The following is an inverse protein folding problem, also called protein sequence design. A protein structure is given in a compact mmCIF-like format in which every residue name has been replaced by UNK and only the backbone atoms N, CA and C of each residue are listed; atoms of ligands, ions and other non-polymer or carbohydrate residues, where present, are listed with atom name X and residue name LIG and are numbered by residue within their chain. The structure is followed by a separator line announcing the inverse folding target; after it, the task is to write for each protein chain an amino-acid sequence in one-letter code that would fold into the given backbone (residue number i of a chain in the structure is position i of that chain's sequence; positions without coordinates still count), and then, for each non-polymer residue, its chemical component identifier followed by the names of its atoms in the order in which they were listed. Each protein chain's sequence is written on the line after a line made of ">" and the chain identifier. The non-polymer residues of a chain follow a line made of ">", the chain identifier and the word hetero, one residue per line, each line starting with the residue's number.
data_IF_412533720289
#
_entry.id   IF_412533720289
#
_cell.length_a   1.000
_cell.length_b   1.000
_cell.length_c   1.000
_cell.angle_alpha   90.00
_cell.angle_beta   90.00
_cell.angle_gamma   90.00
#
_symmetry.space_group_name_H-M   'P 1'
#
loop_
_entity.id
_entity.type
_entity.pdbx_description
1 polymer ?
#
# COMPACT_ATOMS: atom_id res chain seq x y z
N UNK A 1 9.44 -7.97 0.42
CA UNK A 1 9.09 -7.40 -0.93
C UNK A 1 10.08 -6.05 -1.25
N UNK A 2 9.65 -5.95 -2.18
CA UNK A 2 11.01 -4.42 -2.36
C UNK A 2 10.28 -3.51 -2.27
N UNK A 3 10.40 -2.25 -1.95
CA UNK A 3 9.90 -1.26 -1.67
C UNK A 3 9.64 -0.31 -3.40
N UNK A 4 8.32 -0.35 -3.46
CA UNK A 4 7.79 0.17 -4.73
C UNK A 4 8.42 1.03 -5.02
N UNK A 5 8.74 1.94 -4.38
CA UNK A 5 9.42 3.06 -4.68
C UNK A 5 11.00 3.03 -4.91
N UNK A 6 12.04 2.90 -4.29
CA UNK A 6 13.23 2.71 -4.66
C UNK A 6 13.60 1.39 -4.93
N UNK A 7 13.06 0.30 -4.50
CA UNK A 7 13.04 -1.04 -4.85
C UNK A 7 14.37 -1.88 -3.90
N UNK A 8 14.69 -1.01 -2.77
CA UNK A 8 15.33 -1.64 -1.70
C UNK A 8 14.36 -2.92 -0.58
N UNK A 9 15.35 -3.17 -0.05
CA UNK A 9 14.87 -4.49 0.75
C UNK A 9 14.42 -3.76 2.29
N UNK A 10 15.27 -3.25 2.36
CA UNK A 10 15.66 -2.72 3.96
C UNK A 10 13.98 -1.73 4.65
N UNK A 11 13.16 -2.64 5.29
CA UNK A 11 11.68 -2.23 5.61
C UNK A 11 11.58 -2.16 6.99
N UNK A 12 10.50 -1.98 7.77
CA UNK A 12 9.91 -2.34 8.87
C UNK A 12 8.86 -2.29 8.70
N UNK A 13 7.75 -3.24 9.21
CA UNK A 13 6.15 -3.76 9.31
C UNK A 13 5.90 -3.16 11.04
N UNK A 14 4.80 -2.52 10.65
CA UNK A 14 3.71 -2.19 11.79
C UNK A 14 2.46 -2.93 11.37
N UNK A 15 1.65 -3.73 12.40
CA UNK A 15 0.53 -4.78 12.12
C UNK A 15 -0.41 -3.46 13.19
N UNK A 16 -1.22 -2.82 12.58
CA UNK A 16 -2.47 -2.34 13.25
C UNK A 16 -3.63 -3.45 13.57
N UNK A 17 -3.83 -3.77 14.25
CA UNK A 17 -5.10 -4.46 14.77
C UNK A 17 -6.27 -3.86 15.79
N UNK A 18 -7.37 -3.63 15.42
CA UNK A 18 -8.28 -2.61 15.93
C UNK A 18 -9.78 -3.62 15.71
N UNK A 19 -10.68 -3.57 16.63
CA UNK A 19 -12.06 -4.46 16.45
C UNK A 19 -12.43 -4.03 15.21
N UNK A 20 -12.27 -5.36 14.03
CA UNK A 20 -12.85 -5.47 12.84
C UNK A 20 -11.63 -4.84 11.96
N UNK A 21 -10.81 -4.71 12.30
CA UNK A 21 -9.86 -3.77 11.39
C UNK A 21 -8.15 -4.95 11.55
N UNK A 22 -7.73 -5.46 10.26
CA UNK A 22 -6.23 -5.91 10.69
C UNK A 22 -5.54 -5.15 9.15
N UNK A 23 -4.32 -4.67 9.78
CA UNK A 23 -3.63 -3.98 8.47
C UNK A 23 -2.29 -3.93 9.18
N UNK A 24 -1.32 -4.55 7.83
CA UNK A 24 -0.16 -4.30 7.86
C UNK A 24 0.62 -3.12 6.89
N UNK A 25 1.28 -2.17 7.93
CA UNK A 25 1.73 -1.22 7.46
C UNK A 25 2.93 -1.34 6.75
N UNK A 26 3.83 -1.33 5.85
CA UNK A 26 5.43 -1.76 5.71
C UNK A 26 5.61 0.05 5.40
N UNK A 27 6.94 0.42 6.07
CA UNK A 27 7.79 1.71 6.16
C UNK A 27 9.15 0.94 5.50
N UNK A 28 9.76 1.31 4.00
CA UNK A 28 10.60 1.71 4.12
C UNK A 28 12.22 2.50 5.03
N UNK A 29 12.73 1.43 5.42
CA UNK A 29 13.96 2.48 6.20
C UNK A 29 14.77 2.97 5.06
N UNK A 30 15.19 3.08 3.79
CA UNK A 30 16.04 3.97 2.81
C UNK A 30 15.58 5.28 2.69
N UNK A 31 14.15 4.77 2.01
CA UNK A 31 13.60 6.30 1.72
C UNK A 31 12.36 6.85 2.40
N UNK A 32 11.88 6.26 3.06
CA UNK A 32 11.00 6.57 3.72
C UNK A 32 9.46 6.25 3.36
N UNK A 33 9.20 5.66 2.31
CA UNK A 33 8.24 5.58 1.47
C UNK A 33 7.80 4.46 2.65
N UNK A 34 5.82 4.34 2.50
CA UNK A 34 5.22 3.63 3.28
C UNK A 34 3.79 3.29 2.75
N UNK A 35 3.66 2.04 2.85
CA UNK A 35 2.69 1.19 2.13
C UNK A 35 1.74 0.26 2.85
N UNK A 36 0.86 -0.17 2.10
CA UNK A 36 0.25 -1.30 2.57
C UNK A 36 -0.43 -2.15 1.64
N UNK A 37 -0.29 -3.43 1.78
CA UNK A 37 -0.87 -4.53 0.73
C UNK A 37 -2.51 -5.62 1.25
N UNK A 38 -3.18 -5.04 0.18
CA UNK A 38 -4.51 -5.60 0.28
C UNK A 38 -4.58 -6.48 -0.88
N UNK A 39 -5.60 -7.85 -0.66
CA UNK A 39 -6.04 -8.58 -1.85
C UNK A 39 -4.52 -8.99 -3.17
N UNK A 40 -3.81 -8.47 -2.58
CA UNK A 40 -2.58 -8.44 -3.60
C UNK A 40 -1.92 -7.15 -4.57
N UNK A 41 -2.94 -6.49 -3.87
CA UNK A 41 -2.68 -4.54 -4.67
C UNK A 41 -2.32 -3.94 -3.78
N UNK A 42 -1.19 -3.14 -3.98
CA UNK A 42 -0.17 -2.04 -3.16
C UNK A 42 -0.91 -1.11 -3.51
N UNK A 43 -1.29 -0.39 -1.98
CA UNK A 43 -1.49 1.05 -1.92
C UNK A 43 -0.49 1.90 -1.20
N UNK A 44 0.09 3.12 -1.43
CA UNK A 44 0.73 4.02 -1.14
C UNK A 44 0.46 5.12 0.05
N UNK A 45 0.92 4.52 0.91
CA UNK A 45 0.42 5.93 2.22
C UNK A 45 1.43 6.87 2.25
N UNK A 46 2.12 6.86 1.85
CA UNK A 46 3.25 7.95 2.01
C UNK A 46 4.03 7.57 0.82
N UNK A 47 4.81 8.54 -0.15
CA UNK A 47 5.52 8.45 -1.16
C UNK A 47 6.41 9.65 -1.17
N UNK A 48 7.78 9.65 -1.00
CA UNK A 48 8.51 10.62 -0.58
C UNK A 48 8.99 10.87 -2.16
N UNK A 49 8.56 10.70 -3.00
CA UNK A 49 8.90 11.02 -4.55
C UNK A 49 7.44 11.33 -5.17
N UNK A 50 6.26 11.52 -4.38
CA UNK A 50 5.31 12.71 -4.99
C UNK A 50 5.38 13.81 -5.76
N UNK A 51 4.55 13.60 -6.98
CA UNK A 51 4.77 14.54 -7.61
C UNK A 51 6.15 14.81 -8.70
N UNK A 52 6.87 13.55 -8.36
CA UNK A 52 8.27 13.73 -9.53
C UNK A 52 8.19 12.66 -10.37
N UNK A 53 8.74 12.63 -11.31
CA UNK A 53 8.88 11.59 -12.12
C UNK A 53 9.40 9.88 -11.25
N UNK A 54 9.39 10.08 -10.37
CA UNK A 54 9.59 8.69 -9.98
C UNK A 54 9.09 8.41 -9.17
N UNK A 55 7.67 8.65 -8.57
CA UNK A 55 6.57 8.73 -7.87
C UNK A 55 5.71 6.97 -8.32
N UNK A 56 5.88 6.20 -7.31
CA UNK A 56 4.80 5.42 -7.49
C UNK A 56 3.84 5.40 -7.92
N UNK A 57 3.43 4.46 -8.75
CA UNK A 57 2.35 4.07 -9.06
C UNK A 57 1.37 3.18 -8.27
N UNK A 58 0.02 3.48 -8.13
CA UNK A 58 -0.69 2.40 -6.99
C UNK A 58 -1.90 3.48 -7.48
N UNK A 59 -2.86 2.30 -6.69
CA UNK A 59 -4.27 2.15 -6.82
C UNK A 59 -4.97 2.49 -5.04
N UNK A 60 -5.81 3.62 -5.06
CA UNK A 60 -6.77 3.50 -3.99
C UNK A 60 -7.76 2.18 -3.60
N UNK A 61 -7.31 1.30 -2.78
CA UNK A 61 -8.13 0.13 -2.51
C UNK A 61 -9.05 0.67 -1.41
N UNK A 62 -10.10 0.91 -1.60
CA UNK A 62 -11.53 0.48 -0.69
C UNK A 62 -12.26 -0.77 -0.30
N UNK A 63 -12.40 -0.45 0.81
CA UNK A 63 -13.25 -2.20 1.05
C UNK A 63 -14.05 -2.64 0.49
N UNK A 64 -15.16 -2.11 -0.47
CA UNK A 64 -15.91 -2.59 -1.55
C UNK A 64 -15.50 -2.58 -2.89
N UNK A 65 -14.18 -1.86 -2.74
CA UNK A 65 -13.48 -2.21 -4.65
C UNK A 65 -13.72 -3.64 -5.85
N UNK A 66 -13.58 -4.87 -4.91
CA UNK A 66 -13.10 -5.60 -5.12
C UNK A 66 -14.55 -6.80 -4.53
N UNK A 67 -15.68 -6.15 -4.22
CA UNK A 67 -16.91 -6.69 -3.83
C UNK A 67 -17.74 -6.55 -5.16
N UNK A 68 -17.27 -7.96 -6.22
CA UNK A 68 -17.85 -8.07 -6.97
C UNK A 68 -19.40 -8.94 -7.10
N UNK A 69 -20.57 -8.35 -6.13
CA UNK A 69 -21.84 -8.83 -6.04
C UNK A 69 -22.82 -7.97 -7.20
N UNK A 70 -22.05 -8.47 -8.12
CA UNK A 70 -23.58 -8.63 -9.78
C UNK A 70 -24.67 -7.34 -9.62
N UNK A 71 -23.76 -6.36 -10.83
CA UNK A 71 -25.16 -5.81 -11.07
C UNK A 71 -24.60 -5.64 -12.64
N UNK A 72 -24.87 -6.35 -14.03
CA UNK A 72 -24.86 -6.40 -14.81
C UNK A 72 -26.00 -6.90 -15.65
N UNK A 73 -27.39 -6.20 -15.51
CA UNK A 73 -28.17 -7.21 -16.60
C UNK A 73 -29.58 -6.02 -16.96
#
# INVERSE_FOLDING_TARGET
>A
MKCPVCRNQLQTATNLHSEGFTEGITECSVCGAAWSVNHGVTEIIKDPQLESFLEAQTECVEGDDYGLEGRDK
#
